data_IF_765791499365
#
_entry.id   IF_765791499365
#
_cell.length_a   1.000
_cell.length_b   1.000
_cell.length_c   1.000
_cell.angle_alpha   90.00
_cell.angle_beta   90.00
_cell.angle_gamma   90.00
#
_symmetry.space_group_name_H-M   'P 1'
#
loop_
_entity.id
_entity.type
_entity.pdbx_description
1 polymer ?
#
# COMPACT_ATOMS: atom_id res chain seq x y z
N UNK A 1 -23.19 12.61 2.58
CA UNK A 1 -23.91 13.16 1.07
C UNK A 1 -22.82 14.32 -0.10
N UNK A 2 -21.35 14.19 0.38
CA UNK A 2 -20.95 15.13 -0.93
C UNK A 2 -20.49 14.24 -1.95
N UNK A 3 -19.98 12.81 -2.10
CA UNK A 3 -19.72 12.27 -3.20
C UNK A 3 -20.31 12.32 -4.56
N UNK A 4 -21.77 11.78 -4.01
CA UNK A 4 -23.38 11.68 -5.42
C UNK A 4 -22.81 13.20 -6.13
N UNK A 5 -22.75 13.93 -5.80
CA UNK A 5 -22.85 15.57 -5.77
C UNK A 5 -21.73 15.74 -6.68
N UNK A 6 -20.29 15.71 -6.07
CA UNK A 6 -19.18 15.96 -6.91
C UNK A 6 -19.06 14.78 -8.42
N UNK A 7 -19.50 13.92 -8.53
CA UNK A 7 -19.84 13.08 -9.57
C UNK A 7 -20.80 13.45 -10.08
N UNK A 8 -21.93 13.89 -9.93
CA UNK A 8 -22.56 14.64 -11.09
C UNK A 8 -22.67 15.71 -11.85
N UNK A 9 -21.46 16.62 -11.05
CA UNK A 9 -21.27 17.51 -11.60
C UNK A 9 -19.89 17.58 -12.55
N UNK A 10 -18.94 16.17 -12.19
CA UNK A 10 -18.66 15.89 -13.21
C UNK A 10 -18.66 15.37 -14.51
N UNK A 11 -19.45 14.79 -14.18
CA UNK A 11 -20.18 14.03 -15.54
C UNK A 11 -21.06 15.06 -16.58
N UNK A 12 -21.89 15.73 -15.49
CA UNK A 12 -21.99 16.93 -16.21
C UNK A 12 -21.25 18.14 -17.63
N UNK A 13 -19.93 18.26 -16.50
CA UNK A 13 -18.46 18.68 -17.48
C UNK A 13 -18.44 17.71 -18.43
N UNK A 14 -18.11 16.67 -18.21
CA UNK A 14 -17.50 15.92 -19.08
C UNK A 14 -18.37 15.44 -20.45
N UNK A 15 -19.78 15.78 -20.43
CA UNK A 15 -20.65 15.51 -21.51
C UNK A 15 -20.95 17.23 -22.31
N UNK A 16 -20.78 18.05 -21.46
CA UNK A 16 -20.96 19.21 -22.09
C UNK A 16 -20.02 20.17 -22.31
N UNK A 17 -18.58 19.57 -21.94
CA UNK A 17 -17.81 20.50 -21.94
C UNK A 17 -16.86 20.01 -23.26
N UNK A 18 -16.70 20.71 -24.54
CA UNK A 18 -16.19 20.03 -25.86
C UNK A 18 -14.50 21.00 -25.75
N UNK A 19 -13.50 20.40 -25.45
CA UNK A 19 -12.10 21.05 -25.53
C UNK A 19 -11.77 22.20 -27.11
N UNK A 20 -12.54 21.40 -27.75
CA UNK A 20 -12.32 21.64 -29.58
C UNK A 20 -13.35 23.29 -29.39
N UNK A 21 -14.14 23.84 -28.74
CA UNK A 21 -15.15 24.83 -28.99
C UNK A 21 -14.48 25.71 -28.42
N UNK A 22 -14.93 26.97 -28.84
CA UNK A 22 -14.97 28.11 -28.61
C UNK A 22 -15.15 28.38 -27.12
N UNK A 23 -14.68 29.18 -26.17
CA UNK A 23 -15.79 29.99 -24.62
C UNK A 23 -16.88 29.80 -25.13
N UNK A 24 -18.10 30.54 -26.19
CA UNK A 24 -19.00 31.25 -26.38
C UNK A 24 -19.61 29.81 -26.64
N UNK A 25 -18.62 29.17 -27.44
CA UNK A 25 -19.57 27.79 -28.24
C UNK A 25 -20.00 26.70 -26.74
N UNK A 26 -19.19 26.72 -25.73
CA UNK A 26 -19.20 25.82 -24.69
C UNK A 26 -20.55 26.71 -23.61
N UNK A 27 -20.31 27.51 -23.44
CA UNK A 27 -21.34 28.56 -22.73
C UNK A 27 -22.76 28.23 -23.53
N UNK A 28 -23.08 28.21 -24.70
CA UNK A 28 -24.41 27.90 -25.61
C UNK A 28 -24.21 26.41 -25.30
N UNK A 29 -23.32 25.34 -25.25
CA UNK A 29 -23.80 23.89 -24.85
C UNK A 29 -24.01 23.89 -23.53
N UNK A 30 -24.93 24.66 -22.69
CA UNK A 30 -24.83 24.19 -21.30
C UNK A 30 -26.31 23.00 -20.95
N UNK A 31 -26.04 22.24 -19.68
CA UNK A 31 -26.98 20.97 -19.96
C UNK A 31 -28.48 21.87 -19.61
N UNK A 32 -29.86 21.10 -19.68
CA UNK A 32 -30.92 21.56 -19.75
C UNK A 32 -31.35 22.12 -18.19
N UNK A 33 -31.77 22.93 -18.04
CA UNK A 33 -31.97 23.07 -16.88
C UNK A 33 -30.80 24.00 -16.08
N UNK A 34 -29.87 24.56 -16.65
CA UNK A 34 -28.82 25.11 -15.75
C UNK A 34 -29.15 26.51 -16.54
N UNK A 35 -28.81 27.57 -15.77
CA UNK A 35 -28.76 29.02 -16.13
C UNK A 35 -27.59 29.22 -16.50
N UNK A 36 -27.37 30.14 -17.89
CA UNK A 36 -26.18 30.57 -18.76
C UNK A 36 -25.46 31.04 -17.95
N UNK A 37 -25.57 32.02 -17.00
CA UNK A 37 -24.82 32.79 -15.96
C UNK A 37 -24.22 31.87 -14.68
N UNK A 38 -24.75 30.86 -14.21
CA UNK A 38 -24.56 29.89 -13.37
C UNK A 38 -23.31 28.77 -14.51
N UNK A 39 -23.75 28.55 -15.56
CA UNK A 39 -22.93 27.41 -16.42
C UNK A 39 -21.52 28.31 -16.43
N UNK A 40 -21.23 29.82 -17.11
CA UNK A 40 -20.38 30.76 -17.13
C UNK A 40 -19.42 30.86 -15.85
N UNK A 41 -20.16 30.86 -14.87
CA UNK A 41 -19.18 30.66 -13.78
C UNK A 41 -18.48 29.60 -13.33
N UNK A 42 -19.35 28.77 -13.44
CA UNK A 42 -18.66 26.72 -13.40
C UNK A 42 -17.49 26.91 -14.44
N UNK A 43 -17.52 27.07 -15.82
CA UNK A 43 -16.64 27.19 -16.65
C UNK A 43 -15.45 28.07 -16.04
N UNK A 44 -15.69 29.17 -15.85
CA UNK A 44 -14.33 30.30 -15.46
C UNK A 44 -14.02 29.63 -14.49
N UNK A 45 -14.65 29.24 -12.72
CA UNK A 45 -14.06 28.60 -11.84
C UNK A 45 -13.03 27.05 -12.27
N UNK A 46 -13.36 26.59 -13.02
CA UNK A 46 -12.75 25.46 -13.64
C UNK A 46 -11.32 26.12 -14.22
N UNK A 47 -11.93 27.36 -14.96
CA UNK A 47 -10.47 27.39 -15.89
C UNK A 47 -9.64 28.39 -15.14
N UNK A 48 -9.65 28.96 -13.88
CA UNK A 48 -9.14 29.56 -12.95
C UNK A 48 -7.93 28.79 -12.90
N UNK A 49 -6.63 29.76 -13.03
CA UNK A 49 -5.11 28.99 -12.51
C UNK A 49 -5.26 28.70 -11.44
N UNK A 50 -5.51 29.42 -9.94
CA UNK A 50 -5.33 29.06 -8.73
C UNK A 50 -6.05 27.64 -8.21
N UNK A 51 -7.12 27.48 -9.19
CA UNK A 51 -8.17 26.20 -8.61
C UNK A 51 -7.47 24.30 -9.78
N UNK A 52 -6.78 25.09 -11.30
CA UNK A 52 -5.91 24.64 -11.61
C UNK A 52 -5.19 23.87 -10.40
N UNK A 53 -4.01 24.80 -10.04
CA UNK A 53 -3.02 24.27 -8.90
C UNK A 53 -3.27 23.67 -8.01
N UNK A 54 -4.37 24.33 -7.12
CA UNK A 54 -4.51 23.27 -5.55
C UNK A 54 -5.03 21.92 -6.54
N UNK A 55 -5.50 21.65 -7.52
CA UNK A 55 -6.37 20.32 -7.87
C UNK A 55 -4.80 19.56 -8.34
N UNK A 56 -3.76 20.34 -8.83
CA UNK A 56 -2.75 19.33 -9.20
C UNK A 56 -1.95 19.41 -7.69
N UNK A 57 -2.13 19.99 -7.17
CA UNK A 57 -0.93 19.81 -5.68
C UNK A 57 -1.96 18.66 -4.49
N UNK A 58 -3.44 18.46 -4.71
CA UNK A 58 -4.08 17.84 -3.97
C UNK A 58 -4.07 15.97 -4.86
N UNK A 59 -4.07 16.47 -6.07
CA UNK A 59 -3.74 14.91 -7.18
C UNK A 59 -2.17 14.40 -6.42
N UNK A 60 -1.43 15.33 -6.63
CA UNK A 60 0.07 14.46 -6.44
C UNK A 60 -0.27 14.18 -4.50
N UNK A 61 -0.51 15.43 -3.68
CA UNK A 61 -0.87 14.96 -1.96
C UNK A 61 -1.69 12.96 -1.74
N UNK A 62 -2.39 12.97 -2.86
CA UNK A 62 -3.17 11.82 -2.94
C UNK A 62 -2.68 10.41 -3.41
N UNK A 63 -1.52 11.02 -4.09
CA UNK A 63 -0.70 9.86 -4.82
C UNK A 63 0.85 9.39 -4.05
N UNK A 64 0.83 10.53 -3.33
CA UNK A 64 1.56 10.13 -2.08
C UNK A 64 1.19 9.88 -0.70
N UNK A 65 -0.34 9.42 -0.76
CA UNK A 65 -0.82 8.94 0.53
C UNK A 65 -0.96 7.56 0.56
N UNK A 66 0.58 6.97 1.45
CA UNK A 66 0.34 5.39 1.69
C UNK A 66 -0.15 5.08 2.10
N UNK A 67 -1.31 5.67 3.11
CA UNK A 67 -2.20 4.97 4.15
C UNK A 67 -3.58 5.05 3.57
N UNK A 68 -4.19 3.94 2.90
CA UNK A 68 -5.86 4.30 2.66
C UNK A 68 -6.81 4.35 3.76
N UNK A 69 -7.05 5.75 4.42
CA UNK A 69 -8.51 5.64 5.41
C UNK A 69 -9.16 5.07 4.60
N UNK A 70 -9.44 3.70 4.46
CA UNK A 70 -10.68 2.69 4.75
C UNK A 70 -10.59 2.12 5.80
N UNK A 71 -10.05 2.13 6.65
CA UNK A 71 -10.08 1.25 7.82
C UNK A 71 -11.33 1.46 8.74
N UNK A 72 -12.01 1.65 8.27
CA UNK A 72 -13.47 1.86 9.22
C UNK A 72 -13.60 2.17 10.37
N UNK A 73 -13.85 1.55 11.36
CA UNK A 73 -13.76 2.09 12.96
C UNK A 73 -12.32 1.29 13.27
N UNK A 74 -11.75 0.78 12.64
CA UNK A 74 -10.50 0.48 13.33
C UNK A 74 -9.35 1.46 13.88
N UNK A 75 -8.83 1.48 14.68
CA UNK A 75 -7.71 2.68 15.27
C UNK A 75 -6.49 2.62 14.41
N UNK A 76 -6.01 3.15 14.36
CA UNK A 76 -4.58 3.21 13.65
C UNK A 76 -3.74 2.02 14.36
N UNK A 77 -3.56 1.83 16.02
CA UNK A 77 -2.94 1.15 16.25
C UNK A 77 -3.25 -0.15 15.89
N UNK A 78 -4.41 -0.47 16.19
CA UNK A 78 -4.68 -1.89 15.14
C UNK A 78 -3.84 -2.41 14.06
N UNK A 79 -4.42 -1.48 13.14
CA UNK A 79 -3.92 -1.48 11.59
C UNK A 79 -2.18 -1.41 12.11
N UNK A 80 -1.13 -0.78 12.80
CA UNK A 80 -0.34 -1.51 12.51
C UNK A 80 0.38 -2.34 12.93
N UNK A 81 -0.68 -2.81 14.48
CA UNK A 81 -0.59 -4.21 14.61
C UNK A 81 -0.59 -5.41 13.59
N UNK A 82 -1.75 -5.24 12.91
CA UNK A 82 -2.20 -6.19 12.24
C UNK A 82 -1.03 -6.13 10.67
N UNK A 83 -0.17 -4.93 10.51
CA UNK A 83 0.74 -4.80 9.83
C UNK A 83 2.29 -5.67 10.03
N UNK A 84 2.68 -5.27 11.60
CA UNK A 84 3.62 -5.85 11.90
C UNK A 84 3.42 -7.07 12.27
N UNK A 85 2.61 -7.13 13.17
CA UNK A 85 2.08 -8.69 13.55
C UNK A 85 1.82 -9.75 12.94
N UNK A 86 1.30 -9.25 11.44
CA UNK A 86 0.89 -9.97 10.24
C UNK A 86 -1.22 -9.98 11.01
N UNK A 87 -1.92 -10.76 9.69
CA UNK A 87 -3.19 -11.62 10.39
C UNK A 87 -3.35 -12.44 11.13
N UNK A 88 -2.74 -12.72 12.36
CA UNK A 88 -2.63 -13.60 12.93
C UNK A 88 -3.41 -13.05 13.94
N UNK A 89 -4.72 -14.63 14.63
CA UNK A 89 -5.91 -13.79 14.95
C UNK A 89 -5.62 -13.45 16.38
N UNK A 90 -6.33 -12.53 16.84
CA UNK A 90 -6.63 -11.80 18.59
C UNK A 90 -6.20 -13.04 19.15
N UNK A 91 -5.72 -13.35 20.63
CA UNK A 91 -5.67 -14.99 21.33
C UNK A 91 -3.97 -15.17 21.62
N UNK A 92 -3.38 -15.05 20.89
CA UNK A 92 -1.90 -15.51 21.17
C UNK A 92 -1.30 -14.23 22.01
N UNK A 93 -1.24 -14.49 23.35
CA UNK A 93 -0.59 -13.87 24.05
C UNK A 93 0.82 -13.56 23.59
N UNK A 94 1.06 -12.45 22.79
CA UNK A 94 2.77 -11.77 22.95
C UNK A 94 3.25 -11.14 24.09
N UNK A 95 3.95 -12.36 24.89
CA UNK A 95 5.22 -11.47 26.09
C UNK A 95 5.94 -10.81 25.29
N UNK A 96 6.00 -9.54 25.67
CA UNK A 96 7.03 -8.61 24.93
C UNK A 96 8.39 -9.07 25.61
N UNK A 97 9.29 -9.30 25.04
CA UNK A 97 10.68 -10.01 25.76
C UNK A 97 11.60 -10.14 24.80
N UNK A 98 13.00 -9.90 24.39
CA UNK A 98 14.19 -10.49 23.89
C UNK A 98 14.20 -11.87 24.27
N UNK A 99 13.28 -12.70 24.58
CA UNK A 99 13.13 -14.44 25.02
C UNK A 99 13.31 -14.89 24.04
N UNK A 100 13.86 -16.45 23.52
CA UNK A 100 13.49 -17.26 22.74
C UNK A 100 11.83 -17.62 22.59
N UNK A 101 11.22 -17.15 21.26
CA UNK A 101 10.01 -17.49 20.74
C UNK A 101 9.22 -18.72 21.69
N UNK A 102 8.00 -18.26 21.69
CA UNK A 102 7.22 -19.53 22.09
C UNK A 102 7.10 -20.70 21.42
N UNK A 103 7.53 -20.56 20.02
CA UNK A 103 7.34 -21.94 18.93
C UNK A 103 8.90 -22.23 19.19
N UNK A 104 9.77 -21.79 19.68
CA UNK A 104 11.19 -22.41 20.06
C UNK A 104 11.02 -23.45 20.89
N UNK A 105 10.11 -23.29 22.13
CA UNK A 105 9.95 -24.38 23.36
C UNK A 105 8.80 -25.16 23.56
N UNK A 106 7.75 -25.21 22.76
CA UNK A 106 6.74 -25.83 22.35
C UNK A 106 6.48 -26.20 21.02
N UNK A 107 7.43 -26.06 20.40
CA UNK A 107 7.85 -26.80 18.83
C UNK A 107 6.29 -26.45 18.18
N UNK A 108 6.33 -26.26 16.99
CA UNK A 108 5.10 -25.76 15.55
C UNK A 108 3.75 -26.74 15.98
N UNK A 109 2.72 -25.78 16.71
CA UNK A 109 1.06 -26.24 17.01
C UNK A 109 1.27 -27.49 15.90
N UNK A 110 0.74 -28.79 15.41
CA UNK A 110 0.28 -29.43 14.40
C UNK A 110 -1.09 -28.61 13.95
N UNK A 111 -0.59 -27.79 12.74
CA UNK A 111 -1.39 -27.47 11.66
C UNK A 111 -0.56 -27.24 10.44
N UNK A 112 -1.26 -28.56 9.64
CA UNK A 112 0.27 -29.16 8.76
C UNK A 112 -0.54 -28.25 7.89
N UNK A 113 0.15 -27.39 6.93
CA UNK A 113 0.06 -25.97 5.86
C UNK A 113 0.08 -27.72 4.70
N UNK A 114 -0.26 -27.60 3.69
CA UNK A 114 -0.06 -28.82 2.53
C UNK A 114 1.05 -28.42 1.94
N UNK A 115 1.95 -28.44 1.96
CA UNK A 115 2.83 -27.75 1.00
C UNK A 115 4.42 -28.60 1.53
N UNK A 116 4.46 -29.83 1.69
CA UNK A 116 5.63 -30.96 2.30
C UNK A 116 6.36 -31.17 1.40
N UNK A 117 6.22 -30.57 -0.25
CA UNK A 117 7.39 -30.15 -1.21
C UNK A 117 8.58 -29.41 -0.60
N UNK A 118 7.98 -28.05 0.10
CA UNK A 118 8.67 -27.05 0.06
C UNK A 118 9.11 -26.66 1.02
N UNK A 119 8.62 -27.63 2.46
CA UNK A 119 9.30 -27.96 3.33
C UNK A 119 10.68 -28.86 3.16
N UNK A 120 10.38 -29.76 1.95
CA UNK A 120 11.88 -30.71 2.50
C UNK A 120 12.66 -29.84 1.66
N UNK A 121 12.47 -29.14 0.55
CA UNK A 121 13.45 -27.92 -0.18
C UNK A 121 14.31 -27.12 0.72
N UNK A 122 13.03 -26.58 1.49
CA UNK A 122 13.85 -25.37 2.59
C UNK A 122 14.85 -26.10 3.30
N UNK A 123 14.46 -27.09 4.14
CA UNK A 123 15.10 -28.07 4.85
C UNK A 123 16.65 -28.65 3.86
N UNK A 124 16.30 -29.09 3.03
CA UNK A 124 17.50 -29.40 2.06
C UNK A 124 18.68 -28.71 1.83
N UNK A 125 18.22 -27.29 1.41
CA UNK A 125 18.62 -26.24 1.56
C UNK A 125 20.10 -25.41 2.65
N UNK A 126 18.91 -25.51 3.81
CA UNK A 126 19.62 -25.44 5.19
C UNK A 126 20.80 -26.12 5.66
N UNK A 127 20.31 -27.02 5.27
CA UNK A 127 21.46 -28.44 5.72
C UNK A 127 22.70 -27.67 4.86
N UNK A 128 22.30 -27.68 3.05
CA UNK A 128 23.56 -27.57 2.35
C UNK A 128 24.43 -26.42 2.65
N UNK A 129 23.69 -25.39 3.14
CA UNK A 129 24.18 -24.18 3.96
C UNK A 129 25.19 -24.11 4.89
N UNK A 130 24.72 -25.25 5.90
CA UNK A 130 25.91 -25.29 7.22
C UNK A 130 26.97 -26.19 7.13
N UNK A 131 27.04 -27.53 5.65
CA UNK A 131 28.10 -27.81 5.51
C UNK A 131 28.94 -26.63 4.36
N UNK A 132 28.85 -25.77 3.75
CA UNK A 132 29.70 -25.00 3.42
C UNK A 132 30.35 -24.11 4.29
N UNK A 133 29.26 -23.48 5.09
CA UNK A 133 29.48 -22.96 6.49
C UNK A 133 30.83 -23.40 7.40
N UNK A 134 30.54 -24.25 7.65
CA UNK A 134 31.69 -25.29 8.47
C UNK A 134 32.81 -25.76 7.48
N UNK A 135 32.70 -25.83 6.17
CA UNK A 135 33.75 -26.18 5.20
C UNK A 135 34.74 -24.85 5.06
N UNK A 136 33.60 -23.80 5.01
CA UNK A 136 34.57 -22.62 5.01
C UNK A 136 35.24 -22.10 6.33
N UNK A 137 34.81 -22.82 7.11
CA UNK A 137 35.31 -21.84 8.63
C UNK A 137 36.60 -23.33 8.75
N UNK A 138 36.38 -24.53 8.29
CA UNK A 138 37.61 -25.54 8.33
C UNK A 138 38.83 -25.10 7.42
N UNK A 139 38.15 -24.01 5.99
CA UNK A 139 39.81 -23.65 5.32
C UNK A 139 39.97 -22.62 5.62
N UNK A 140 39.16 -21.83 6.67
CA UNK A 140 39.74 -20.35 7.24
C UNK A 140 41.06 -21.01 8.53
N UNK A 141 40.15 -22.46 9.22
CA UNK A 141 41.70 -22.44 10.42
C UNK A 141 42.77 -23.56 9.69
N UNK A 142 42.91 -23.78 8.63
CA UNK A 142 44.09 -24.98 7.91
C UNK A 142 45.06 -23.65 7.43
N UNK A 143 44.22 -22.62 6.95
CA UNK A 143 45.36 -20.92 6.60
C UNK A 143 45.92 -20.59 7.24
N UNK A 144 45.55 -20.47 9.00
CA UNK A 144 46.04 -19.50 9.92
C UNK A 144 46.98 -20.84 10.43
N UNK A 145 46.69 -22.49 10.15
CA UNK A 145 48.14 -23.11 11.14
C UNK A 145 48.77 -22.96 10.03
N UNK A 146 48.98 -22.84 9.06
CA UNK A 146 50.05 -22.89 7.64
C UNK A 146 50.34 -21.56 8.06
N UNK A 147 50.24 -20.63 8.50
CA UNK A 147 50.75 -19.11 9.04
C UNK A 147 51.31 -18.77 10.12
N UNK A 148 51.36 -20.65 11.16
CA UNK A 148 52.18 -20.38 12.69
C UNK A 148 53.74 -21.41 12.26
N UNK A 149 53.90 -21.68 11.31
CA UNK A 149 55.06 -22.78 10.92
C UNK A 149 56.02 -21.73 10.21
#
# INVERSE_FOLDING_TARGET
MGKSWKETRLRLYDRFYEPTFTTEQNLENRPPGIDREHWRWFLDYRAEAETKEKCRKNAVNRSKQQYIHIGGSKSFARQMEEEVFGKEKPGRVCSVGFGPALSQLFGPNSHVPNNRVQLEETQRKLLELQEELEGEKLKRKAMEDEAST
#
